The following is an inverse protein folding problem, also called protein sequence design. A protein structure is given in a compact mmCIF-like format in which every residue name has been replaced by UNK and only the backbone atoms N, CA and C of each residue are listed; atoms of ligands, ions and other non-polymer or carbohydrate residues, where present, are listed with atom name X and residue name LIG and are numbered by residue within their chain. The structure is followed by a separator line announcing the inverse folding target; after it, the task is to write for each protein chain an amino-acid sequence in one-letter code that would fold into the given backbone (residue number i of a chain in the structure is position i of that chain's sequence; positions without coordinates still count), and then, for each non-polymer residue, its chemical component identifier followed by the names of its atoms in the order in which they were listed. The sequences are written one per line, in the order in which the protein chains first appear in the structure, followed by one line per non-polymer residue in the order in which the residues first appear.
data_IF_154007549812
#
_entry.id   IF_154007549812
#
_cell.length_a   1.000
_cell.length_b   1.000
_cell.length_c   1.000
_cell.angle_alpha   90.00
_cell.angle_beta   90.00
_cell.angle_gamma   90.00
#
_symmetry.space_group_name_H-M   'P 1'
#
loop_
_entity.id
_entity.type
_entity.pdbx_description
1 polymer ?
#
# COMPACT_ATOMS: atom_id res chain seq x y z
N UNK A 1 7.32 40.68 -35.37
CA UNK A 1 8.31 39.56 -34.01
C UNK A 1 7.85 38.85 -33.01
N UNK A 2 6.09 38.72 -33.02
CA UNK A 2 5.75 38.66 -31.56
C UNK A 2 4.80 37.85 -30.90
N UNK A 3 4.73 36.55 -32.06
CA UNK A 3 3.68 35.46 -32.15
C UNK A 3 4.08 34.38 -31.28
N UNK A 4 5.43 34.36 -31.38
CA UNK A 4 6.07 32.94 -31.47
C UNK A 4 6.24 32.43 -29.39
N UNK A 5 6.16 33.63 -28.90
CA UNK A 5 6.41 33.53 -27.37
C UNK A 5 5.71 33.21 -26.76
N UNK A 6 4.11 33.34 -26.79
CA UNK A 6 2.56 33.28 -26.07
C UNK A 6 2.55 31.54 -26.19
N UNK A 7 2.75 30.86 -27.32
CA UNK A 7 2.69 29.44 -27.65
C UNK A 7 3.34 28.73 -26.48
N UNK A 8 4.60 28.88 -26.33
CA UNK A 8 5.59 28.40 -25.33
C UNK A 8 4.98 28.11 -24.00
N UNK A 9 4.31 29.73 -23.60
CA UNK A 9 3.89 29.87 -21.74
C UNK A 9 2.56 29.20 -21.92
N UNK A 10 1.82 28.96 -22.48
CA UNK A 10 0.95 28.11 -22.33
C UNK A 10 1.20 26.63 -22.26
N UNK A 11 1.92 25.61 -22.99
CA UNK A 11 2.66 25.19 -22.81
C UNK A 11 3.52 24.49 -21.41
N UNK A 12 3.94 25.15 -20.76
CA UNK A 12 4.67 25.14 -19.29
C UNK A 12 3.74 25.11 -18.45
N UNK A 13 2.46 25.70 -18.48
CA UNK A 13 1.46 25.48 -17.43
C UNK A 13 0.71 24.16 -17.28
N UNK A 14 1.06 23.25 -18.47
CA UNK A 14 0.11 21.93 -17.96
C UNK A 14 1.20 20.67 -17.35
N UNK A 15 2.40 20.93 -17.41
CA UNK A 15 3.36 20.28 -16.24
C UNK A 15 3.09 20.35 -14.99
N UNK A 16 2.43 21.28 -14.48
CA UNK A 16 2.73 21.19 -13.48
C UNK A 16 1.75 20.96 -11.99
N UNK A 17 0.61 19.93 -13.03
CA UNK A 17 -0.48 19.04 -12.45
C UNK A 17 -0.11 18.15 -12.33
N UNK A 18 1.54 17.19 -11.54
CA UNK A 18 1.86 15.98 -11.94
C UNK A 18 1.36 15.76 -10.48
N UNK A 19 0.54 14.68 -10.24
CA UNK A 19 0.60 13.83 -9.56
C UNK A 19 -0.25 13.95 -8.04
N UNK A 20 -1.59 14.07 -8.14
CA UNK A 20 -2.49 14.43 -6.77
C UNK A 20 -2.56 12.51 -6.47
N UNK A 21 -1.41 11.84 -5.77
CA UNK A 21 -1.91 10.60 -5.52
C UNK A 21 -2.60 10.81 -4.12
N UNK A 22 -3.75 10.49 -4.57
CA UNK A 22 -4.89 10.22 -3.47
C UNK A 22 -4.36 8.97 -2.85
N UNK A 23 -3.67 9.01 -1.58
CA UNK A 23 -3.84 8.01 -0.56
C UNK A 23 -4.81 7.01 -0.35
N UNK A 24 -5.12 6.81 -0.99
CA UNK A 24 -6.24 5.07 -0.29
C UNK A 24 -5.68 4.29 0.29
N UNK A 25 -6.44 4.42 1.01
CA UNK A 25 -5.79 3.29 2.29
C UNK A 25 -6.04 1.74 1.43
N UNK A 26 -4.99 0.73 1.59
CA UNK A 26 -4.93 -0.52 0.92
C UNK A 26 -5.98 -1.22 1.36
N UNK A 27 -6.36 -2.28 0.68
CA UNK A 27 -7.37 -3.14 0.45
C UNK A 27 -6.61 -4.17 1.24
N UNK A 28 -8.03 -4.74 1.89
CA UNK A 28 -7.55 -6.83 2.46
C UNK A 28 -6.93 -7.25 1.62
N UNK A 29 -7.84 -7.43 0.45
CA UNK A 29 -7.07 -7.84 -0.62
C UNK A 29 -5.71 -7.76 -1.18
N UNK A 30 -5.31 -6.54 -1.94
CA UNK A 30 -3.89 -5.99 -1.41
C UNK A 30 -2.91 -6.45 -0.67
N UNK A 31 -3.32 -6.11 0.49
CA UNK A 31 -2.94 -6.61 1.75
C UNK A 31 -2.11 -8.35 2.00
N UNK A 32 -3.26 -8.95 1.70
CA UNK A 32 -3.34 -10.08 1.56
C UNK A 32 -2.31 -10.91 0.65
N UNK A 33 -2.15 -10.39 -0.36
CA UNK A 33 -1.88 -10.65 -1.76
C UNK A 33 0.20 -9.99 -1.15
N UNK A 34 0.17 -9.01 -1.05
CA UNK A 34 1.25 -8.68 -0.60
C UNK A 34 1.96 -9.61 0.77
N UNK A 35 1.48 -10.13 1.35
CA UNK A 35 1.73 -10.52 2.51
C UNK A 35 2.24 -12.44 2.21
N UNK A 36 1.08 -12.85 1.42
CA UNK A 36 1.30 -14.17 0.29
C UNK A 36 2.72 -14.07 -0.33
N UNK A 37 2.95 -13.00 -1.10
CA UNK A 37 3.74 -12.98 -2.29
C UNK A 37 5.66 -13.03 -1.24
N UNK A 38 5.62 -12.02 -0.46
CA UNK A 38 6.93 -11.51 0.50
C UNK A 38 6.97 -13.03 1.39
N UNK A 39 6.17 -13.43 1.83
CA UNK A 39 6.34 -14.99 2.83
C UNK A 39 6.54 -16.13 1.80
N UNK A 40 5.97 -16.10 0.66
CA UNK A 40 5.59 -17.50 0.13
C UNK A 40 4.19 -18.23 0.91
N UNK A 41 3.75 -17.90 1.20
CA UNK A 41 2.28 -18.23 1.99
C UNK A 41 1.68 -19.34 1.43
N UNK A 42 2.21 -20.85 2.14
CA UNK A 42 0.89 -21.93 1.32
C UNK A 42 -0.28 -21.71 1.36
N UNK A 43 -0.88 -21.23 2.92
CA UNK A 43 -2.56 -20.45 2.77
C UNK A 43 -2.40 -19.06 3.83
N UNK A 44 -3.23 -18.18 3.22
CA UNK A 44 -3.53 -17.13 3.84
C UNK A 44 -5.06 -17.92 5.08
N UNK A 45 -5.22 -17.53 6.46
CA UNK A 45 -5.89 -18.32 7.03
C UNK A 45 -6.72 -17.19 7.31
N UNK A 46 -6.26 -16.32 8.27
CA UNK A 46 -7.15 -15.06 8.65
C UNK A 46 -7.03 -13.52 8.56
N UNK A 47 -7.44 -12.28 8.30
CA UNK A 47 -7.29 -11.04 7.98
C UNK A 47 -8.17 -10.80 8.85
N UNK A 48 -7.57 -9.58 9.66
CA UNK A 48 -8.37 -8.89 10.62
C UNK A 48 -8.13 -7.28 10.24
N UNK A 49 -9.19 -6.16 10.38
CA UNK A 49 -8.60 -4.84 10.47
C UNK A 49 -8.44 -4.56 12.11
N UNK A 50 -7.62 -4.15 12.08
CA UNK A 50 -6.89 -3.52 13.54
C UNK A 50 -7.06 -2.01 13.58
N UNK A 51 -7.10 -1.66 14.54
CA UNK A 51 -6.25 0.03 14.80
C UNK A 51 -5.95 0.27 16.12
N UNK A 52 -4.70 0.47 16.66
CA UNK A 52 -3.82 0.72 17.23
C UNK A 52 -2.81 2.10 17.60
N UNK A 53 -3.79 2.69 18.51
CA UNK A 53 -3.09 4.16 18.40
C UNK A 53 -3.17 5.26 17.65
N UNK A 54 -4.21 4.92 17.05
CA UNK A 54 -4.59 5.65 15.84
C UNK A 54 -3.81 5.12 14.39
N UNK A 55 -2.79 4.15 14.73
CA UNK A 55 -2.15 3.36 13.68
C UNK A 55 -3.40 2.14 12.64
N UNK A 56 -4.09 2.21 12.00
CA UNK A 56 -4.54 1.20 11.23
C UNK A 56 -3.89 0.34 10.65
N UNK A 57 -4.27 -0.61 10.45
CA UNK A 57 -3.36 -1.86 10.56
C UNK A 57 -4.20 -3.09 9.82
N UNK A 58 -4.07 -4.16 8.71
CA UNK A 58 -4.43 -5.38 8.86
C UNK A 58 -3.47 -6.69 9.61
N UNK A 59 -4.05 -7.10 10.49
CA UNK A 59 -3.67 -7.91 11.12
C UNK A 59 -3.91 -9.63 10.53
N UNK A 60 -2.87 -10.35 9.87
CA UNK A 60 -2.63 -11.76 8.89
C UNK A 60 -2.17 -12.71 9.72
N UNK A 61 -2.84 -13.46 9.52
CA UNK A 61 -2.27 -15.26 9.87
C UNK A 61 -2.25 -15.68 8.46
N UNK A 62 -0.95 -16.93 8.39
CA UNK A 62 -0.64 -17.30 7.11
C UNK A 62 0.03 -18.43 8.09
N UNK A 63 0.06 -19.49 7.01
CA UNK A 63 0.44 -20.86 7.18
C UNK A 63 1.56 -20.95 6.14
N UNK A 64 3.28 -20.85 6.71
CA UNK A 64 4.04 -21.29 5.56
C UNK A 64 4.36 -22.62 5.11
N UNK A 65 4.90 -22.84 4.07
CA UNK A 65 5.33 -24.05 3.89
C UNK A 65 5.99 -25.18 4.41
N UNK A 66 6.73 -24.82 5.67
CA UNK A 66 6.81 -25.56 6.76
C UNK A 66 5.96 -25.90 8.00
N UNK A 67 4.65 -25.26 7.41
CA UNK A 67 3.78 -25.79 8.80
C UNK A 67 3.70 -24.96 9.79
N UNK A 68 5.02 -24.19 10.06
CA UNK A 68 4.65 -23.37 10.81
C UNK A 68 3.53 -21.84 10.75
N UNK A 69 2.70 -21.57 11.68
CA UNK A 69 2.17 -20.56 11.55
C UNK A 69 2.62 -19.05 11.60
N UNK A 70 2.21 -18.13 11.32
CA UNK A 70 2.88 -17.00 11.54
C UNK A 70 1.88 -15.23 11.56
N UNK A 71 2.33 -14.87 11.99
CA UNK A 71 1.35 -13.33 12.31
C UNK A 71 2.13 -12.08 11.50
N UNK A 72 1.35 -11.37 10.66
CA UNK A 72 1.88 -10.16 10.39
C UNK A 72 1.11 -9.31 10.23
N UNK A 73 1.93 -8.09 10.40
CA UNK A 73 0.61 -6.73 10.42
C UNK A 73 1.09 -5.96 9.24
N UNK A 74 -0.31 -5.41 8.30
CA UNK A 74 0.27 -4.82 7.28
C UNK A 74 -0.79 -3.17 7.70
N UNK A 75 0.44 -2.04 7.65
CA UNK A 75 -0.11 -0.92 7.41
C UNK A 75 -0.72 0.02 6.77
N UNK A 76 -2.09 0.04 6.87
CA UNK A 76 -3.63 0.41 5.90
C UNK A 76 -2.66 1.50 4.71
N UNK A 77 -2.12 2.78 5.44
CA UNK A 77 -1.53 3.72 4.48
C UNK A 77 -0.39 3.26 3.73
N UNK A 78 0.48 2.67 4.40
CA UNK A 78 1.33 2.35 3.46
C UNK A 78 1.90 1.24 2.89
N UNK A 79 1.16 0.22 3.31
CA UNK A 79 1.22 -1.22 3.04
C UNK A 79 2.38 -1.84 3.65
N UNK A 80 3.42 -0.97 4.77
CA UNK A 80 4.62 -1.64 5.39
C UNK A 80 3.63 -2.78 5.97
N UNK A 81 4.88 -3.94 5.37
CA UNK A 81 4.67 -5.24 6.29
C UNK A 81 5.63 -5.06 7.77
N UNK A 82 4.79 -5.73 8.80
CA UNK A 82 5.61 -5.90 9.88
C UNK A 82 5.24 -6.85 10.95
N UNK A 83 6.04 -7.44 11.65
CA UNK A 83 6.05 -8.51 12.36
C UNK A 83 5.70 -7.93 14.12
N UNK A 84 5.74 -6.75 14.40
CA UNK A 84 5.22 -6.13 15.71
C UNK A 84 4.27 -5.56 15.27
N UNK A 85 3.28 -5.83 15.97
CA UNK A 85 2.03 -4.54 16.05
C UNK A 85 2.05 -3.16 16.12
N UNK A 86 1.38 -2.31 15.63
CA UNK A 86 1.47 -1.09 15.13
C UNK A 86 1.08 -0.47 16.95
#
# INVERSE_FOLDING_TARGET
MTLKTFKFAVLSLLLVISSQSYAFDISERKASQLVQSKYKAKKLLKVESISSRGTKAFKIKILLDSGRLKTVYVNKKSGKISERQP
#
